data_IF_705870421264
#
_entry.id   IF_705870421264
#
_cell.length_a   1.000
_cell.length_b   1.000
_cell.length_c   1.000
_cell.angle_alpha   90.00
_cell.angle_beta   90.00
_cell.angle_gamma   90.00
#
_symmetry.space_group_name_H-M   'P 1'
#
loop_
_entity.id
_entity.type
_entity.pdbx_description
1 polymer ?
#
# COMPACT_ATOMS: atom_id res chain seq x y z
N UNK A 1 -20.60 -25.10 11.53
CA UNK A 1 -19.76 -25.25 10.65
C UNK A 1 -19.83 -24.08 9.94
N UNK A 2 -18.90 -23.16 9.66
CA UNK A 2 -18.69 -22.51 8.55
C UNK A 2 -17.68 -22.74 7.77
N UNK A 3 -17.76 -22.04 6.49
CA UNK A 3 -17.07 -22.44 4.87
C UNK A 3 -15.67 -21.14 5.09
N UNK A 4 -15.63 -20.68 5.86
CA UNK A 4 -14.74 -19.86 5.79
C UNK A 4 -14.90 -18.49 7.29
N UNK A 5 -13.89 -17.79 7.10
CA UNK A 5 -13.86 -16.79 8.11
C UNK A 5 -13.45 -15.40 7.15
N UNK A 6 -14.17 -14.06 7.46
CA UNK A 6 -13.47 -12.72 6.91
C UNK A 6 -13.24 -12.16 8.61
N UNK A 7 -12.26 -12.14 8.44
CA UNK A 7 -11.61 -10.58 9.95
C UNK A 7 -11.94 -9.43 9.40
N UNK A 8 -12.44 -8.33 10.37
CA UNK A 8 -12.70 -7.37 10.09
C UNK A 8 -12.29 -6.51 11.45
N UNK A 9 -11.86 -4.74 10.97
CA UNK A 9 -11.86 -4.25 12.71
C UNK A 9 -10.41 -4.16 13.63
N UNK A 10 -9.75 -5.61 12.92
CA UNK A 10 -8.37 -5.69 13.62
C UNK A 10 -7.07 -5.05 13.57
N UNK A 11 -6.89 -3.98 14.32
CA UNK A 11 -5.69 -3.08 14.07
C UNK A 11 -4.36 -3.38 13.87
N UNK A 12 -3.65 -3.05 13.02
CA UNK A 12 -2.31 -3.29 12.95
C UNK A 12 -1.30 -3.16 13.91
N UNK A 13 -0.35 -3.70 14.64
CA UNK A 13 0.52 -4.92 13.90
C UNK A 13 -0.38 -5.99 14.30
N UNK A 14 -1.07 -6.39 14.84
CA UNK A 14 -2.03 -7.70 15.38
C UNK A 14 -2.73 -8.32 14.42
N UNK A 15 -3.14 -7.82 13.42
CA UNK A 15 -3.94 -8.34 12.46
C UNK A 15 -3.43 -9.07 11.77
N UNK A 16 -2.17 -9.19 11.40
CA UNK A 16 -0.93 -9.50 10.66
C UNK A 16 -0.99 -11.01 11.23
N UNK A 17 -0.74 -11.41 12.76
CA UNK A 17 -0.24 -12.39 13.60
C UNK A 17 -1.54 -13.06 13.66
N UNK A 18 -2.27 -12.65 13.86
CA UNK A 18 -3.73 -13.43 14.01
C UNK A 18 -4.16 -13.82 12.86
N UNK A 19 -4.67 -13.32 11.28
CA UNK A 19 -4.41 -13.99 10.05
C UNK A 19 -3.40 -15.05 10.25
N UNK A 20 -2.63 -14.38 10.08
CA UNK A 20 -1.05 -15.94 9.86
C UNK A 20 -1.49 -16.91 10.59
N UNK A 21 -1.50 -17.07 11.81
CA UNK A 21 -2.20 -17.92 12.72
C UNK A 21 -3.51 -18.58 12.67
N UNK A 22 -4.47 -18.45 12.06
CA UNK A 22 -5.63 -18.66 11.53
C UNK A 22 -5.71 -19.36 10.23
N UNK A 23 -4.99 -18.74 9.18
CA UNK A 23 -4.56 -19.21 8.27
C UNK A 23 -3.87 -21.02 8.12
N UNK A 24 -2.68 -20.44 9.11
CA UNK A 24 -2.30 -21.85 9.22
C UNK A 24 -2.71 -23.24 10.48
N UNK A 25 -3.40 -22.40 11.17
CA UNK A 25 -4.35 -23.07 12.20
C UNK A 25 -5.15 -24.19 11.87
N UNK A 26 -6.12 -23.92 10.93
CA UNK A 26 -7.45 -23.75 9.95
C UNK A 26 -7.58 -24.62 8.76
N UNK A 27 -8.02 -25.35 9.13
CA UNK A 27 -8.31 -26.13 7.34
C UNK A 27 -9.48 -25.54 6.62
N UNK A 28 -9.67 -23.61 6.64
CA UNK A 28 -11.29 -23.27 6.13
C UNK A 28 -10.28 -22.33 5.57
N UNK A 29 -10.32 -21.66 4.38
CA UNK A 29 -10.06 -19.86 4.04
C UNK A 29 -10.83 -18.91 5.44
N UNK A 30 -9.11 -18.25 5.62
CA UNK A 30 -9.26 -17.02 6.15
C UNK A 30 -8.69 -15.70 5.87
N UNK A 31 -9.67 -14.96 5.71
CA UNK A 31 -8.56 -13.57 5.03
C UNK A 31 -9.26 -12.57 6.25
N UNK A 32 -8.67 -11.52 5.81
CA UNK A 32 -8.74 -10.35 6.51
C UNK A 32 -9.10 -8.92 5.28
N UNK A 33 -10.51 -8.48 5.70
CA UNK A 33 -11.05 -7.58 4.49
C UNK A 33 -10.24 -6.10 4.77
N UNK A 34 -9.53 -5.42 5.66
CA UNK A 34 -9.21 -4.26 5.80
C UNK A 34 -7.65 -4.28 5.47
N UNK A 35 -6.88 -6.15 5.21
CA UNK A 35 -5.52 -6.22 4.09
C UNK A 35 -5.91 -6.41 2.88
N UNK A 36 -6.78 -7.48 2.16
CA UNK A 36 -7.04 -7.99 1.27
C UNK A 36 -7.84 -7.53 -0.08
N UNK A 37 -9.57 -6.93 1.19
CA UNK A 37 -10.50 -6.75 0.67
C UNK A 37 -10.07 -5.52 -0.26
N UNK A 38 -9.56 -4.35 0.36
CA UNK A 38 -9.08 -2.80 0.09
C UNK A 38 -7.84 -3.09 -1.08
N UNK A 39 -6.92 -4.18 -0.95
CA UNK A 39 -5.71 -4.73 -2.21
C UNK A 39 -6.17 -4.76 -3.07
N UNK A 40 -7.54 -6.24 -2.98
CA UNK A 40 -7.93 -6.53 -4.45
C UNK A 40 -9.13 -5.65 -5.21
N UNK A 41 -9.55 -4.24 -4.60
CA UNK A 41 -10.46 -3.16 -4.99
C UNK A 41 -9.77 -2.27 -5.78
N UNK A 42 -8.57 -2.10 -4.96
CA UNK A 42 -7.48 -0.93 -5.43
C UNK A 42 -6.36 -1.75 -6.45
N UNK A 43 -6.29 -2.68 -6.41
CA UNK A 43 -5.38 -3.60 -7.51
C UNK A 43 -6.16 -3.20 -9.02
N UNK A 44 -7.99 -3.54 -9.12
CA UNK A 44 -8.83 -3.35 -10.14
C UNK A 44 -8.54 -2.12 -10.54
N UNK A 45 -8.30 -0.94 -9.73
CA UNK A 45 -8.64 0.17 -10.02
C UNK A 45 -7.40 0.56 -10.41
N UNK A 46 -6.20 -0.13 -10.16
CA UNK A 46 -4.68 0.43 -10.80
C UNK A 46 -4.87 -0.17 -12.17
N UNK A 47 -5.23 -1.12 -12.46
CA UNK A 47 -5.15 -2.03 -13.72
C UNK A 47 -6.04 -1.18 -15.14
N UNK A 48 -7.13 -0.96 -14.20
CA UNK A 48 -8.21 -0.38 -15.47
C UNK A 48 -7.84 1.12 -15.74
N UNK A 49 -6.93 1.95 -14.55
CA UNK A 49 -6.31 2.98 -15.03
C UNK A 49 -4.93 2.75 -15.54
N UNK A 50 -4.05 2.03 -15.88
CA UNK A 50 -2.84 1.77 -16.41
C UNK A 50 -3.74 1.62 -18.23
N UNK A 51 -4.60 0.34 -18.22
CA UNK A 51 -5.17 0.20 -19.20
C UNK A 51 -5.91 1.70 -19.87
N UNK A 52 -6.57 2.44 -18.95
CA UNK A 52 -7.21 3.67 -20.16
C UNK A 52 -6.22 4.75 -19.90
N UNK A 53 -5.16 4.73 -19.70
CA UNK A 53 -4.27 5.85 -19.79
C UNK A 53 -2.83 5.35 -21.04
N UNK A 54 -2.81 3.80 -21.44
CA UNK A 54 -2.15 3.68 -22.44
C UNK A 54 -0.39 3.09 -21.54
N UNK A 55 -0.93 2.94 -20.34
CA UNK A 55 0.33 2.91 -19.90
C UNK A 55 0.94 1.54 -18.85
N UNK A 56 2.06 1.24 -18.96
CA UNK A 56 2.33 0.14 -18.77
C UNK A 56 2.80 0.17 -17.16
N UNK A 57 2.00 -0.88 -16.36
CA UNK A 57 2.02 -0.88 -14.89
C UNK A 57 3.32 -0.87 -14.28
N UNK A 58 4.43 -2.07 -14.96
CA UNK A 58 5.44 -1.53 -14.05
C UNK A 58 6.75 0.01 -14.44
N UNK A 59 6.11 0.92 -15.55
CA UNK A 59 6.33 1.80 -15.64
C UNK A 59 5.76 3.39 -14.73
N UNK A 60 4.40 2.93 -14.02
CA UNK A 60 4.41 3.23 -13.42
C UNK A 60 4.71 3.67 -11.96
N UNK A 61 4.49 5.32 -11.51
CA UNK A 61 5.20 5.85 -10.11
C UNK A 61 3.96 6.17 -9.52
N UNK A 62 4.02 5.26 -8.42
CA UNK A 62 2.75 5.05 -7.44
C UNK A 62 3.35 5.30 -6.18
N UNK A 63 2.74 6.47 -5.80
CA UNK A 63 2.82 6.98 -4.45
C UNK A 63 1.61 6.54 -3.49
N UNK A 64 2.06 5.52 -2.75
CA UNK A 64 0.70 5.28 -1.30
C UNK A 64 1.25 6.32 -0.06
N UNK A 65 0.72 7.00 0.69
CA UNK A 65 0.04 7.53 1.29
C UNK A 65 -0.63 6.71 2.46
N UNK A 66 0.05 6.70 3.44
CA UNK A 66 -0.42 5.87 4.19
C UNK A 66 0.88 4.66 4.81
N UNK A 67 0.68 3.90 5.83
CA UNK A 67 1.55 2.30 6.37
C UNK A 67 0.95 1.47 7.20
N UNK A 68 -0.41 1.40 6.86
CA UNK A 68 -0.98 0.96 8.00
C UNK A 68 -1.52 -0.51 7.19
N UNK A 69 -2.31 -1.60 7.72
CA UNK A 69 -2.39 -3.03 6.85
C UNK A 69 -3.23 -2.90 5.85
N UNK A 70 -3.63 -1.92 5.72
CA UNK A 70 -4.72 -1.78 3.99
C UNK A 70 -3.37 -1.22 3.18
N UNK A 71 -2.30 -0.47 3.37
CA UNK A 71 -1.68 0.16 2.78
C UNK A 71 0.24 -0.80 2.37
N UNK A 72 -0.08 -1.67 3.42
CA UNK A 72 0.78 -2.86 3.17
C UNK A 72 0.46 -3.80 1.99
N UNK A 73 -0.49 -4.37 2.41
CA UNK A 73 -1.17 -4.93 1.96
C UNK A 73 -1.86 -4.68 0.20
N UNK A 74 -2.03 -3.53 -0.26
CA UNK A 74 -2.27 -2.97 -1.20
C UNK A 74 -0.75 -2.73 -1.64
N UNK A 75 0.29 -2.12 -1.10
CA UNK A 75 1.69 -2.36 -1.89
C UNK A 75 1.92 -3.47 -2.38
N UNK A 76 2.14 -4.14 -1.21
CA UNK A 76 2.76 -5.81 -1.57
C UNK A 76 2.19 -6.53 -3.02
N UNK A 77 0.58 -6.21 -3.52
CA UNK A 77 -0.53 -6.66 -4.38
C UNK A 77 0.33 -6.15 -5.43
N UNK A 78 0.40 -4.62 -5.60
CA UNK A 78 0.94 -3.49 -6.72
C UNK A 78 2.48 -4.28 -6.73
N UNK A 79 3.35 -4.42 -6.47
CA UNK A 79 4.83 -4.96 -6.43
C UNK A 79 4.35 -6.47 -7.49
N UNK A 80 3.80 -7.25 -7.38
CA UNK A 80 3.12 -8.44 -7.26
C UNK A 80 2.77 -8.28 -9.13
N UNK A 81 1.88 -7.43 -8.96
CA UNK A 81 0.85 -6.81 -10.37
C UNK A 81 2.10 -6.57 -11.23
N UNK A 82 3.76 -5.46 -10.70
CA UNK A 82 4.50 -5.81 -11.56
C UNK A 82 4.54 -4.09 -11.37
N UNK A 83 4.25 -3.37 -10.58
CA UNK A 83 4.80 -1.82 -9.97
C UNK A 83 6.17 -1.92 -9.25
N UNK A 84 6.83 -0.95 -9.98
CA UNK A 84 8.77 -1.57 -9.74
C UNK A 84 8.66 -0.19 -9.28
N UNK A 85 8.03 1.03 -9.31
CA UNK A 85 8.55 2.29 -8.83
C UNK A 85 7.39 2.70 -7.98
N UNK A 86 7.34 2.34 -6.46
CA UNK A 86 6.81 2.50 -5.45
C UNK A 86 6.86 2.90 -4.72
N UNK A 87 6.35 3.98 -3.87
CA UNK A 87 7.12 5.02 -2.83
C UNK A 87 5.62 5.13 -1.62
N UNK A 88 6.26 4.77 -0.75
CA UNK A 88 5.46 4.56 0.50
C UNK A 88 6.04 5.55 1.76
N UNK A 89 4.88 6.67 1.86
CA UNK A 89 4.83 7.44 3.12
C UNK A 89 3.85 7.06 4.60
N UNK A 90 4.11 7.32 5.52
CA UNK A 90 3.59 6.85 6.65
C UNK A 90 3.37 8.76 7.60
N UNK A 91 2.97 8.80 8.75
CA UNK A 91 2.93 10.30 9.62
C UNK A 91 4.04 10.82 9.64
N UNK A 92 5.00 10.13 9.05
CA UNK A 92 6.56 10.98 9.29
C UNK A 92 7.39 11.20 7.93
N UNK A 93 6.59 10.97 7.22
CA UNK A 93 6.96 11.01 5.70
C UNK A 93 7.51 9.52 5.05
N UNK A 94 7.96 10.16 3.94
CA UNK A 94 8.69 8.80 3.32
C UNK A 94 9.54 7.61 4.08
N UNK A 95 9.13 6.55 3.54
CA UNK A 95 9.59 5.38 4.25
C UNK A 95 11.10 5.19 3.45
N UNK A 96 12.37 5.50 3.68
CA UNK A 96 13.47 6.09 2.91
C UNK A 96 14.66 4.89 3.36
N UNK A 97 15.69 4.82 3.40
CA UNK A 97 16.60 4.29 3.88
C UNK A 97 17.41 4.78 5.03
N UNK A 98 16.83 6.12 5.28
CA UNK A 98 17.55 6.81 5.87
C UNK A 98 16.87 7.09 7.82
N UNK A 99 15.78 6.09 7.59
CA UNK A 99 14.90 5.95 8.63
C UNK A 99 15.55 4.96 10.01
N UNK A 100 15.55 5.23 10.56
CA UNK A 100 15.61 3.87 12.04
C UNK A 100 14.22 3.68 12.61
N UNK A 101 13.40 4.31 12.05
CA UNK A 101 12.07 4.24 13.23
C UNK A 101 11.10 2.75 12.64
N UNK A 102 11.35 2.01 11.77
CA UNK A 102 10.62 1.32 10.86
C UNK A 102 10.27 -0.04 11.58
N UNK A 103 9.25 -0.66 11.55
CA UNK A 103 8.58 -2.02 11.92
C UNK A 103 9.30 -2.87 10.77
N UNK A 104 9.46 -4.33 10.72
CA UNK A 104 9.50 -5.17 10.58
C UNK A 104 8.87 -5.10 8.77
N UNK A 105 7.11 -4.44 8.75
CA UNK A 105 6.44 -4.80 7.66
C UNK A 105 6.67 -3.74 6.74
N UNK A 106 7.57 -2.19 7.36
CA UNK A 106 7.75 -1.13 6.63
C UNK A 106 9.11 -1.18 5.88
N UNK A 107 10.11 -1.80 6.28
CA UNK A 107 10.74 -1.95 6.03
C UNK A 107 10.92 -2.98 4.70
N UNK A 108 9.97 -3.53 4.21
CA UNK A 108 10.43 -4.19 2.42
C UNK A 108 9.39 -3.03 1.47
N UNK A 109 9.41 -1.63 1.87
CA UNK A 109 8.78 -0.69 1.54
C UNK A 109 10.11 0.44 1.24
N UNK A 110 11.01 0.16 2.05
CA UNK A 110 12.11 1.38 1.39
C UNK A 110 12.49 1.64 0.29
N UNK A 111 11.93 2.88 -0.25
CA UNK A 111 12.20 3.49 -1.69
C UNK A 111 13.88 3.05 -1.94
N UNK A 112 14.16 2.47 -2.92
CA UNK A 112 15.36 2.45 -3.51
C UNK A 112 15.77 3.54 -4.04
N UNK A 113 14.96 4.85 -3.86
CA UNK A 113 15.67 6.29 -4.32
C UNK A 113 16.30 7.12 -3.86
N UNK A 114 16.79 8.19 -3.74
CA UNK A 114 16.81 9.03 -3.16
C UNK A 114 16.01 10.15 -2.42
N UNK A 115 14.67 10.28 -2.81
CA UNK A 115 13.29 10.28 -2.47
C UNK A 115 13.40 10.42 -0.82
N UNK A 116 12.86 11.53 0.03
CA UNK A 116 12.87 11.64 1.28
C UNK A 116 11.39 12.56 1.35
N UNK A 117 11.18 13.53 0.67
CA UNK A 117 10.16 14.28 1.14
C UNK A 117 8.56 13.91 -0.14
N UNK A 118 7.63 14.18 0.81
CA UNK A 118 6.06 13.72 0.46
C UNK A 118 6.58 14.69 -1.49
N UNK A 119 6.99 16.11 -1.22
CA UNK A 119 6.53 16.50 -2.88
C UNK A 119 7.60 15.81 -4.10
N UNK A 120 8.50 15.45 -3.43
CA UNK A 120 9.78 14.51 -4.34
C UNK A 120 9.02 13.31 -4.88
N UNK A 121 8.19 12.79 -3.66
CA UNK A 121 6.96 11.87 -3.99
C UNK A 121 6.10 11.67 -4.67
N UNK A 122 5.48 13.20 -4.76
CA UNK A 122 4.25 13.31 -5.72
C UNK A 122 4.82 13.87 -6.89
N UNK A 123 5.71 14.17 -7.49
CA UNK A 123 6.45 15.04 -8.53
C UNK A 123 6.53 13.80 -9.55
N UNK A 124 5.43 14.34 -10.84
CA UNK A 124 5.61 13.15 -11.70
C UNK A 124 5.25 11.93 -11.42
N UNK A 125 4.06 11.64 -10.59
CA UNK A 125 3.31 10.52 -10.00
C UNK A 125 2.30 10.52 -10.54
N UNK A 126 2.03 9.38 -11.35
CA UNK A 126 1.24 8.76 -12.33
C UNK A 126 -0.20 8.18 -11.15
N UNK A 127 0.41 7.98 -9.79
CA UNK A 127 -1.42 7.81 -9.01
C UNK A 127 -1.18 8.00 -7.55
N UNK A 128 -1.95 8.17 -6.57
CA UNK A 128 -1.62 8.15 -5.51
C UNK A 128 -2.63 7.35 -4.94
N UNK A 129 -2.77 6.58 -3.78
CA UNK A 129 -2.95 5.56 -3.20
C UNK A 129 -3.10 6.44 -1.97
N UNK A 130 -4.26 6.86 -1.04
CA UNK A 130 -4.49 7.47 -0.14
C UNK A 130 -5.09 7.00 0.82
N UNK A 131 -4.85 5.98 1.81
CA UNK A 131 -4.86 5.58 2.92
C UNK A 131 -4.25 5.74 4.37
N UNK A 132 -4.96 7.04 4.89
CA UNK A 132 -4.38 7.86 5.70
C UNK A 132 -5.52 8.54 6.12
N UNK A 133 -4.88 9.62 7.08
CA UNK A 133 -6.24 10.64 7.90
C UNK A 133 -6.25 11.81 6.68
N UNK A 134 -7.64 12.55 6.37
CA UNK A 134 -8.32 13.58 5.94
C UNK A 134 -6.45 14.69 6.17
N UNK A 135 -6.72 15.33 4.77
CA UNK A 135 -5.54 16.33 5.22
C UNK A 135 -4.20 15.83 5.06
N UNK A 136 -3.47 14.55 5.26
CA UNK A 136 -2.51 14.24 5.16
C UNK A 136 -1.42 14.55 3.89
N UNK A 137 -1.95 14.56 2.49
CA UNK A 137 -1.45 15.79 1.64
C UNK A 137 -2.85 16.28 0.86
N UNK A 138 -2.17 17.51 0.14
CA UNK A 138 -3.23 18.35 -0.28
C UNK A 138 -3.20 18.73 -1.74
N UNK A 139 -3.60 19.38 -2.07
CA UNK A 139 -4.11 20.10 -3.66
C UNK A 139 -2.84 20.39 -4.02
N UNK A 140 -1.96 20.70 -3.42
CA UNK A 140 -0.61 21.30 -3.96
C UNK A 140 0.53 20.20 -4.03
N UNK A 141 0.18 19.37 -3.25
CA UNK A 141 0.84 17.34 -3.60
C UNK A 141 0.03 16.91 -5.43
N UNK A 142 -0.79 17.10 -5.53
CA UNK A 142 -1.72 16.51 -6.43
C UNK A 142 -1.39 17.58 -7.69
N UNK A 143 -1.21 18.72 -7.71
CA UNK A 143 -0.36 19.64 -8.98
C UNK A 143 0.93 19.33 -9.27
N UNK A 144 1.50 18.20 -8.42
CA UNK A 144 2.83 18.19 -8.83
C UNK A 144 3.09 16.55 -9.58
N UNK A 145 2.11 15.85 -9.92
CA UNK A 145 1.65 14.67 -10.57
C UNK A 145 1.74 14.64 -11.78
N UNK A 146 1.94 14.07 -12.82
CA UNK A 146 1.70 13.82 -14.02
C UNK A 146 0.19 13.86 -14.74
#
# INVERSE_FOLDING_TARGET
>A
TFGGINLEDIKAPECFEIERRLVEELEIPVMHDDQHGTAIITSAALMNAAEMMGKNISDMKVVVVGAGASAIACSTMYKELGVKNLIMCDSKGVIHKGRTDLNKYKKDFITQTDITTMNEAFTDADMVLGLSKPGTFTIEHIKLMS
#
